data_IF_524028475532
#
_entry.id   IF_524028475532
#
_cell.length_a   1.000
_cell.length_b   1.000
_cell.length_c   1.000
_cell.angle_alpha   90.00
_cell.angle_beta   90.00
_cell.angle_gamma   90.00
#
_symmetry.space_group_name_H-M   'P 1'
#
loop_
_entity.id
_entity.type
_entity.pdbx_description
1 polymer ?
#
# COMPACT_ATOMS: atom_id res chain seq x y z
N UNK A 1 -4.31 -22.50 31.61
CA UNK A 1 -3.20 -22.50 30.56
C UNK A 1 -2.91 -20.93 29.88
N UNK A 2 -1.81 -20.13 30.22
CA UNK A 2 -1.68 -18.92 30.09
C UNK A 2 -1.27 -18.95 28.05
N UNK A 3 -0.59 -20.42 28.17
CA UNK A 3 -0.25 -20.53 26.38
C UNK A 3 -1.61 -21.07 25.59
N UNK A 4 -2.51 -21.73 26.35
CA UNK A 4 -3.80 -22.12 25.75
C UNK A 4 -4.47 -21.12 25.34
N UNK A 5 -4.70 -20.18 25.93
CA UNK A 5 -5.14 -18.38 25.56
C UNK A 5 -4.68 -17.53 25.03
N UNK A 6 -3.22 -18.22 24.01
CA UNK A 6 -2.96 -17.14 23.52
C UNK A 6 -3.78 -17.62 22.18
N UNK A 7 -4.26 -16.91 20.78
CA UNK A 7 -4.80 -17.21 19.81
C UNK A 7 -3.35 -17.53 18.84
N UNK A 8 -2.26 -16.82 19.03
CA UNK A 8 -0.61 -16.89 17.65
C UNK A 8 -0.72 -19.10 18.53
N UNK A 9 -0.81 -19.33 19.39
CA UNK A 9 -0.54 -20.93 19.92
C UNK A 9 -2.48 -22.01 19.43
N UNK A 10 -3.18 -20.95 18.96
CA UNK A 10 -4.76 -21.58 18.92
C UNK A 10 -4.35 -22.15 17.54
N UNK A 11 -4.18 -23.41 17.53
CA UNK A 11 -3.73 -24.43 15.80
C UNK A 11 -5.36 -24.05 14.89
N UNK A 12 -6.65 -23.64 15.48
CA UNK A 12 -7.60 -23.80 15.28
C UNK A 12 -8.12 -22.02 14.54
N UNK A 13 -7.35 -21.04 14.88
CA UNK A 13 -6.80 -19.40 14.75
C UNK A 13 -6.60 -19.63 12.95
N UNK A 14 -8.29 -19.44 12.54
CA UNK A 14 -8.53 -19.17 11.09
C UNK A 14 -7.16 -17.99 10.42
N UNK A 15 -6.90 -17.27 9.42
CA UNK A 15 -6.14 -16.74 8.99
C UNK A 15 -7.08 -15.74 8.12
N UNK A 16 -7.18 -14.13 8.94
CA UNK A 16 -7.98 -13.16 7.90
C UNK A 16 -8.73 -13.46 6.55
N UNK A 17 -9.82 -13.61 6.73
CA UNK A 17 -9.94 -13.73 5.09
C UNK A 17 -10.36 -14.80 4.42
N UNK A 18 -9.32 -16.19 4.98
CA UNK A 18 -9.23 -17.23 4.06
C UNK A 18 -10.62 -18.25 5.19
N UNK A 19 -11.01 -18.84 4.44
CA UNK A 19 -12.34 -19.77 4.35
C UNK A 19 -11.67 -21.44 4.32
N UNK A 20 -11.38 -21.97 5.42
CA UNK A 20 -10.88 -23.23 5.35
C UNK A 20 -12.09 -24.84 5.12
N UNK A 21 -13.15 -23.87 5.06
CA UNK A 21 -14.19 -24.87 5.03
C UNK A 21 -14.76 -25.67 3.76
N UNK A 22 -13.88 -24.89 2.44
CA UNK A 22 -14.09 -24.85 1.46
C UNK A 22 -13.19 -25.45 0.63
N UNK A 23 -13.01 -26.23 -0.73
CA UNK A 23 -12.32 -26.62 -1.46
C UNK A 23 -10.88 -25.75 -1.50
N UNK A 24 -9.86 -26.91 -1.59
CA UNK A 24 -8.53 -25.82 -1.65
C UNK A 24 -8.71 -25.45 -3.53
N UNK A 25 -8.07 -24.38 -3.15
CA UNK A 25 -7.81 -23.27 -4.78
C UNK A 25 -7.01 -24.70 -5.35
N UNK A 26 -6.86 -24.77 -6.70
CA UNK A 26 -6.11 -25.65 -7.73
C UNK A 26 -5.26 -24.27 -7.92
N UNK A 27 -3.73 -24.89 -8.49
CA UNK A 27 -3.19 -24.16 -8.47
C UNK A 27 -2.20 -24.95 -9.72
N UNK A 28 -3.35 -25.86 -10.74
CA UNK A 28 -2.73 -26.24 -11.94
C UNK A 28 -2.19 -25.17 -13.02
N UNK A 29 -1.68 -25.20 -13.66
CA UNK A 29 -0.97 -24.53 -14.82
C UNK A 29 -2.34 -24.58 -15.93
N UNK A 30 -2.58 -25.34 -16.07
CA UNK A 30 -4.32 -25.00 -16.30
C UNK A 30 -5.18 -24.64 -16.26
N UNK A 31 -5.80 -24.58 -14.81
CA UNK A 31 -6.32 -23.44 -14.16
C UNK A 31 -5.96 -22.32 -14.19
N UNK A 32 -5.06 -21.46 -13.68
CA UNK A 32 -4.47 -20.25 -13.72
C UNK A 32 -4.68 -19.95 -15.28
N UNK A 33 -4.68 -20.79 -16.19
CA UNK A 33 -4.59 -19.98 -17.65
C UNK A 33 -6.06 -20.02 -18.18
N UNK A 34 -6.99 -20.57 -17.62
CA UNK A 34 -8.18 -20.55 -17.57
C UNK A 34 -8.96 -19.59 -16.52
N UNK A 35 -8.14 -19.31 -15.92
CA UNK A 35 -9.02 -18.15 -14.50
C UNK A 35 -7.95 -16.42 -15.36
N UNK A 36 -6.81 -16.63 -16.03
CA UNK A 36 -6.27 -15.69 -16.80
C UNK A 36 -6.85 -14.74 -17.99
N UNK A 37 -7.68 -16.13 -18.64
CA UNK A 37 -8.67 -16.00 -19.92
C UNK A 37 -9.74 -15.57 -20.01
N UNK A 38 -10.47 -15.22 -18.94
CA UNK A 38 -11.32 -15.06 -18.62
C UNK A 38 -11.52 -13.35 -19.54
N UNK A 39 -12.42 -13.86 -20.68
CA UNK A 39 -12.64 -12.47 -21.52
C UNK A 39 -13.46 -11.55 -20.60
N UNK A 40 -14.44 -12.44 -20.17
CA UNK A 40 -16.04 -11.37 -19.22
C UNK A 40 -14.97 -10.76 -18.69
N UNK A 41 -14.46 -11.32 -17.49
CA UNK A 41 -13.63 -10.46 -16.85
C UNK A 41 -12.96 -9.30 -17.11
N UNK A 42 -11.85 -9.65 -18.12
CA UNK A 42 -10.94 -8.45 -18.71
C UNK A 42 -11.84 -7.92 -19.27
N UNK A 43 -12.46 -7.83 -20.10
CA UNK A 43 -13.72 -7.01 -20.74
C UNK A 43 -14.29 -6.19 -19.61
N UNK A 44 -14.67 -6.55 -18.36
CA UNK A 44 -15.27 -5.48 -17.20
C UNK A 44 -14.34 -5.01 -16.82
N UNK A 45 -13.01 -5.22 -16.46
CA UNK A 45 -12.12 -4.86 -15.92
C UNK A 45 -11.25 -3.63 -16.96
N UNK A 46 -11.28 -3.58 -18.43
CA UNK A 46 -10.90 -2.64 -19.22
C UNK A 46 -12.16 -1.75 -19.17
N UNK A 47 -13.41 -2.10 -18.93
CA UNK A 47 -14.32 -1.10 -18.86
C UNK A 47 -14.20 -0.17 -17.74
N UNK A 48 -14.13 -0.72 -16.48
CA UNK A 48 -14.19 -0.15 -15.55
C UNK A 48 -12.46 0.94 -15.50
N UNK A 49 -11.52 0.96 -16.03
CA UNK A 49 -10.25 1.16 -16.32
C UNK A 49 -10.21 2.58 -17.01
N UNK A 50 -10.98 2.22 -17.83
CA UNK A 50 -11.73 3.33 -19.19
C UNK A 50 -12.43 4.00 -18.05
N UNK A 51 -13.48 3.50 -17.87
CA UNK A 51 -14.34 4.64 -16.99
C UNK A 51 -13.28 5.44 -15.77
N UNK A 52 -12.43 5.20 -14.96
CA UNK A 52 -11.65 5.71 -14.07
C UNK A 52 -11.12 7.22 -15.02
N UNK A 53 -10.35 6.49 -16.13
CA UNK A 53 -9.34 7.38 -16.90
C UNK A 53 -10.60 8.16 -17.61
N UNK A 54 -11.63 8.53 -17.72
CA UNK A 54 -12.57 9.33 -18.52
C UNK A 54 -12.58 10.11 -16.95
N UNK A 55 -13.03 10.06 -15.81
CA UNK A 55 -13.36 10.45 -14.76
C UNK A 55 -12.41 11.22 -14.57
N UNK A 56 -11.29 11.06 -14.59
CA UNK A 56 -10.04 11.52 -13.90
C UNK A 56 -9.99 13.00 -15.40
N UNK A 57 -9.64 12.26 -16.49
CA UNK A 57 -9.87 13.30 -17.58
C UNK A 57 -11.12 14.33 -17.25
N UNK A 58 -11.99 14.16 -16.78
CA UNK A 58 -13.41 15.52 -16.81
C UNK A 58 -13.01 16.07 -15.64
N UNK A 59 -12.25 15.49 -14.54
CA UNK A 59 -11.49 16.67 -13.49
C UNK A 59 -10.79 17.16 -13.71
N UNK A 60 -9.92 16.90 -14.41
CA UNK A 60 -8.76 17.73 -14.59
C UNK A 60 -7.99 18.30 -16.09
N UNK A 61 -9.30 18.49 -17.03
CA UNK A 61 -9.20 18.86 -18.55
C UNK A 61 -9.97 20.19 -18.13
N UNK A 62 -9.46 21.22 -18.28
CA UNK A 62 -10.31 22.48 -18.41
C UNK A 62 -10.45 22.98 -20.10
N UNK A 63 -11.73 23.32 -20.35
CA UNK A 63 -11.35 23.34 -21.75
C UNK A 63 -10.53 24.74 -22.02
N UNK A 64 -9.53 24.74 -23.27
CA UNK A 64 -8.71 25.74 -23.55
C UNK A 64 -7.06 25.68 -22.50
N UNK A 65 -7.18 24.79 -22.24
CA UNK A 65 -6.05 24.56 -21.48
C UNK A 65 -4.87 22.96 -22.19
N UNK A 66 -3.91 23.35 -21.87
CA UNK A 66 -3.34 21.94 -21.52
C UNK A 66 -3.30 20.72 -21.26
N UNK A 67 -3.19 19.66 -22.36
CA UNK A 67 -3.63 18.37 -21.42
C UNK A 67 -2.96 17.96 -20.60
N UNK A 68 -4.05 17.82 -19.25
CA UNK A 68 -3.44 17.58 -17.86
C UNK A 68 -2.19 16.02 -18.69
N UNK A 69 -1.42 15.94 -17.45
CA UNK A 69 -0.58 15.14 -17.47
C UNK A 69 -0.64 14.14 -16.31
N UNK A 70 -0.88 12.68 -16.58
CA UNK A 70 -1.53 11.74 -15.81
C UNK A 70 -0.17 10.92 -15.54
N UNK A 71 0.51 11.47 -13.95
CA UNK A 71 1.86 11.22 -13.22
C UNK A 71 1.49 10.06 -12.63
N UNK A 72 2.17 8.72 -12.83
CA UNK A 72 2.18 7.00 -12.57
C UNK A 72 3.65 7.20 -11.55
N UNK A 73 3.55 6.79 -10.35
CA UNK A 73 4.84 6.62 -9.80
C UNK A 73 4.46 5.14 -9.26
N UNK A 74 5.78 4.46 -9.79
CA UNK A 74 6.19 3.03 -9.40
C UNK A 74 7.18 3.06 -9.30
N UNK A 75 7.05 2.52 -7.30
CA UNK A 75 8.52 2.49 -6.74
C UNK A 75 8.57 0.73 -6.26
N UNK A 76 10.26 0.62 -6.31
CA UNK A 76 10.86 -0.62 -6.40
C UNK A 76 10.66 -1.34 -4.83
N UNK A 77 10.76 -2.52 -4.33
CA UNK A 77 11.38 -2.76 -2.64
C UNK A 77 12.78 -2.68 -2.48
N UNK A 78 13.27 -2.74 -1.20
CA UNK A 78 14.72 -2.56 -0.93
C UNK A 78 14.54 -2.48 0.51
N UNK A 79 13.89 -2.31 1.42
CA UNK A 79 13.99 -2.36 2.83
C UNK A 79 13.83 -1.07 2.99
N UNK A 80 14.06 -0.24 4.67
CA UNK A 80 14.11 1.11 4.94
C UNK A 80 15.47 2.04 3.83
N UNK A 81 16.19 1.36 2.92
CA UNK A 81 17.16 2.27 2.12
C UNK A 81 16.04 2.55 0.53
N UNK A 82 15.04 1.74 0.45
CA UNK A 82 14.39 2.24 -0.87
C UNK A 82 13.35 2.89 -0.29
N UNK A 83 12.59 3.01 1.33
CA UNK A 83 11.40 4.03 1.61
C UNK A 83 12.11 5.31 1.73
N UNK A 84 13.68 5.27 2.68
CA UNK A 84 14.47 6.73 2.20
C UNK A 84 14.67 7.35 0.78
N UNK A 85 15.13 6.46 -0.10
CA UNK A 85 15.53 7.05 -1.60
C UNK A 85 14.16 7.16 -1.97
N UNK A 86 12.60 6.46 -1.68
CA UNK A 86 12.03 7.51 -2.03
C UNK A 86 11.25 8.29 -1.89
N UNK A 87 11.54 8.72 -0.77
CA UNK A 87 10.86 9.98 0.05
C UNK A 87 12.12 11.02 -0.24
N UNK A 88 13.47 10.54 -0.68
CA UNK A 88 14.07 11.88 -0.98
C UNK A 88 14.42 12.24 -2.89
N UNK A 89 14.26 11.21 -3.63
CA UNK A 89 13.49 11.58 -4.63
C UNK A 89 12.33 12.09 -5.06
N UNK A 90 11.06 11.80 -4.25
CA UNK A 90 9.91 12.45 -4.41
C UNK A 90 10.22 14.11 -4.12
N UNK A 91 11.10 14.25 -3.15
CA UNK A 91 11.18 15.66 -2.32
C UNK A 91 12.07 16.34 -3.79
N UNK A 92 12.59 15.63 -4.12
CA UNK A 92 14.09 15.97 -5.59
C UNK A 92 12.97 16.10 -6.76
N UNK A 93 12.21 15.41 -7.09
CA UNK A 93 11.24 15.76 -8.46
C UNK A 93 10.51 17.12 -7.77
N UNK A 94 9.40 17.01 -6.71
CA UNK A 94 8.98 18.27 -6.39
C UNK A 94 9.48 19.33 -6.23
N UNK A 95 11.04 19.36 -5.84
CA UNK A 95 11.76 20.75 -5.77
C UNK A 95 11.90 21.19 -7.69
N UNK A 96 11.93 20.19 -8.59
CA UNK A 96 12.48 20.55 -10.11
C UNK A 96 11.12 20.97 -10.88
N UNK A 97 9.63 20.72 -10.14
CA UNK A 97 8.56 20.83 -10.48
C UNK A 97 8.26 22.21 -9.97
N UNK A 98 7.47 23.25 -11.21
CA UNK A 98 6.44 23.93 -10.78
C UNK A 98 4.94 24.08 -10.27
N UNK A 99 4.94 22.53 -10.36
CA UNK A 99 3.66 22.25 -10.02
C UNK A 99 3.55 21.36 -8.53
N UNK A 100 2.61 21.08 -7.95
CA UNK A 100 2.43 20.05 -6.47
C UNK A 100 2.54 18.97 -6.85
N UNK A 101 3.68 18.34 -6.96
CA UNK A 101 3.49 17.22 -7.73
C UNK A 101 2.89 16.07 -6.66
N UNK A 102 2.18 16.07 -5.98
CA UNK A 102 1.79 15.30 -4.84
C UNK A 102 0.15 15.24 -5.22
N UNK A 103 -0.18 16.12 -5.83
CA UNK A 103 -1.89 16.37 -6.05
C UNK A 103 -1.85 16.20 -8.08
N UNK A 104 -0.62 15.67 -8.28
CA UNK A 104 -1.01 15.66 -9.50
C UNK A 104 -0.61 14.09 -9.46
N UNK A 105 0.01 13.29 -8.91
CA UNK A 105 0.28 12.03 -9.15
C UNK A 105 -0.96 11.13 -8.63
N UNK A 106 -1.43 10.55 -9.47
CA UNK A 106 -2.84 9.83 -9.61
C UNK A 106 -2.64 8.34 -8.94
N UNK A 107 -1.35 7.89 -9.50
CA UNK A 107 -1.75 6.26 -8.55
C UNK A 107 0.20 6.41 -8.21
N UNK A 108 0.21 5.54 -6.91
CA UNK A 108 1.31 4.99 -6.53
C UNK A 108 0.96 3.25 -6.65
N UNK A 109 2.21 2.83 -6.93
CA UNK A 109 2.10 1.37 -7.02
C UNK A 109 3.61 0.96 -6.58
N UNK A 110 3.98 -0.18 -5.73
CA UNK A 110 5.27 -0.92 -5.92
C UNK A 110 4.79 -1.67 -4.51
N UNK A 111 6.28 -1.64 -4.21
CA UNK A 111 6.13 -2.77 -2.77
C UNK A 111 7.68 -2.75 -2.24
N UNK A 112 7.09 -3.28 -0.55
CA UNK A 112 7.84 -3.07 0.54
C UNK A 112 8.18 -1.46 0.85
N UNK A 113 9.81 -1.64 1.20
CA UNK A 113 10.40 -0.03 1.53
C UNK A 113 10.04 1.01 0.66
N UNK A 114 9.77 0.67 -0.69
CA UNK A 114 9.61 2.25 -1.51
C UNK A 114 8.23 2.09 -1.36
N UNK A 115 7.50 1.24 -1.60
CA UNK A 115 5.85 2.04 -1.40
C UNK A 115 5.40 2.43 0.39
N UNK A 116 6.56 1.88 1.13
CA UNK A 116 6.04 2.39 2.48
C UNK A 116 6.72 3.79 2.74
N UNK A 117 7.55 4.46 1.92
CA UNK A 117 8.39 5.58 1.37
C UNK A 117 7.04 6.31 0.55
N UNK A 118 6.68 5.92 -0.23
CA UNK A 118 5.68 6.46 -1.06
C UNK A 118 4.62 7.00 -0.43
N UNK A 119 4.16 5.90 0.52
CA UNK A 119 3.06 6.29 1.73
C UNK A 119 3.00 6.80 2.51
N UNK A 120 4.40 6.84 2.92
CA UNK A 120 3.96 8.45 4.07
C UNK A 120 4.42 9.39 3.56
N UNK A 121 4.99 9.94 2.44
CA UNK A 121 5.10 10.94 1.95
C UNK A 121 3.40 11.90 1.52
N UNK A 122 2.61 10.49 1.07
CA UNK A 122 1.32 11.05 0.46
C UNK A 122 0.47 11.26 1.62
N UNK A 123 0.74 10.07 3.16
CA UNK A 123 0.16 11.03 4.47
C UNK A 123 0.63 11.88 4.89
N UNK A 124 1.57 12.27 4.45
CA UNK A 124 2.13 13.80 5.17
C UNK A 124 1.07 15.27 4.29
N UNK A 125 1.74 14.75 2.86
CA UNK A 125 1.13 15.77 2.08
C UNK A 125 -0.87 15.86 2.60
N UNK A 126 -1.48 14.92 2.93
CA UNK A 126 -2.84 14.71 3.11
C UNK A 126 -2.57 15.60 4.11
N UNK A 127 -2.16 15.26 5.81
CA UNK A 127 -1.83 16.32 6.62
C UNK A 127 -1.68 17.37 6.66
N UNK A 128 -1.40 18.46 5.51
CA UNK A 128 -1.00 19.75 4.92
C UNK A 128 0.57 19.34 5.37
N UNK A 129 0.89 19.08 5.73
CA UNK A 129 3.03 18.90 5.76
C UNK A 129 3.34 19.03 4.44
N UNK A 130 4.91 20.07 4.75
CA UNK A 130 5.42 20.48 3.44
C UNK A 130 6.11 19.30 3.02
N UNK A 131 6.19 19.13 1.71
CA UNK A 131 6.95 17.68 1.45
C UNK A 131 8.40 17.40 1.62
N UNK A 132 8.85 19.06 1.27
CA UNK A 132 10.41 19.42 1.66
C UNK A 132 11.08 19.67 2.64
N UNK A 133 10.28 19.36 3.90
CA UNK A 133 10.25 19.22 5.27
C UNK A 133 11.75 18.16 5.73
N UNK A 134 12.52 18.77 6.20
CA UNK A 134 13.94 18.00 6.74
C UNK A 134 13.66 16.50 7.31
N UNK A 135 12.54 16.73 8.25
CA UNK A 135 12.10 15.91 9.35
C UNK A 135 11.58 14.98 8.83
N UNK A 136 10.88 14.55 7.00
CA UNK A 136 10.38 13.50 6.63
C UNK A 136 11.52 12.42 6.38
N UNK A 137 13.07 13.00 6.11
CA UNK A 137 14.23 11.98 5.97
C UNK A 137 14.47 11.09 7.07
N UNK A 138 14.70 12.36 8.44
CA UNK A 138 14.84 11.63 9.48
C UNK A 138 13.88 10.81 10.05
N UNK A 139 12.48 10.79 9.86
CA UNK A 139 11.19 9.89 10.73
C UNK A 139 11.80 8.54 9.78
N UNK A 140 11.61 8.79 8.35
CA UNK A 140 11.72 7.70 7.40
C UNK A 140 12.87 6.89 7.99
N UNK A 141 14.28 7.20 7.75
CA UNK A 141 15.70 6.79 8.33
C UNK A 141 15.36 5.94 9.98
N UNK A 142 14.56 6.37 10.85
CA UNK A 142 13.92 5.98 12.07
C UNK A 142 14.05 4.34 12.03
N UNK A 143 14.90 3.44 13.00
CA UNK A 143 14.42 1.97 13.34
C UNK A 143 13.22 1.80 13.37
N UNK A 144 12.76 1.01 12.28
CA UNK A 144 11.26 0.56 12.35
C UNK A 144 11.09 -0.59 12.76
N UNK A 145 12.34 -1.57 12.82
CA UNK A 145 12.79 -3.09 12.78
C UNK A 145 12.60 -3.44 13.93
N UNK A 146 13.63 -2.46 15.25
CA UNK A 146 13.83 -3.20 16.37
C UNK A 146 12.47 -2.42 17.60
N UNK A 147 11.49 -1.80 17.20
CA UNK A 147 10.63 -1.92 17.96
C UNK A 147 9.61 -3.13 17.43
N UNK A 148 9.29 -3.34 16.20
CA UNK A 148 8.57 -4.39 15.93
C UNK A 148 8.99 -5.77 16.28
N UNK A 149 10.49 -6.10 16.14
CA UNK A 149 11.07 -7.25 16.81
C UNK A 149 11.08 -7.46 18.55
N UNK A 150 11.49 -6.23 18.73
CA UNK A 150 11.20 -6.15 20.33
C UNK A 150 9.59 -6.24 20.87
N UNK A 151 8.46 -6.31 20.04
CA UNK A 151 7.12 -6.26 20.71
C UNK A 151 6.89 -7.56 20.36
N UNK A 152 7.28 -8.43 19.09
CA UNK A 152 7.19 -9.99 18.93
C UNK A 152 7.74 -10.63 19.90
N UNK A 153 8.99 -9.96 20.49
CA UNK A 153 9.45 -11.18 21.12
C UNK A 153 8.82 -11.19 22.52
N UNK A 154 8.70 -9.82 23.12
CA UNK A 154 8.32 -9.64 24.70
C UNK A 154 6.63 -9.62 24.39
N UNK A 155 6.25 -8.81 24.07
CA UNK A 155 4.43 -8.30 24.08
C UNK A 155 3.69 -9.77 23.83
N UNK A 156 3.62 -10.03 22.59
CA UNK A 156 2.99 -11.15 21.87
C UNK A 156 3.14 -12.61 22.35
N UNK A 157 4.08 -12.75 22.89
CA UNK A 157 4.22 -14.06 23.48
C UNK A 157 3.20 -14.50 25.36
N UNK A 158 3.34 -13.33 25.63
CA UNK A 158 3.22 -12.71 27.47
C UNK A 158 2.30 -11.93 27.29
N UNK A 159 1.64 -11.17 26.77
CA UNK A 159 0.63 -10.07 27.49
C UNK A 159 -0.10 -9.32 25.72
N UNK A 160 -0.99 -9.83 25.56
CA UNK A 160 -2.14 -9.50 24.89
C UNK A 160 -2.52 -7.93 25.28
N UNK A 161 -1.92 -6.65 24.02
CA UNK A 161 -1.89 -5.38 24.53
C UNK A 161 -3.22 -4.74 23.84
N UNK A 162 -3.45 -5.64 22.63
CA UNK A 162 -4.55 -4.56 22.06
C UNK A 162 -5.68 -6.05 21.02
N UNK A 163 -6.72 -6.59 21.53
CA UNK A 163 -7.95 -6.97 20.99
C UNK A 163 -7.99 -6.18 19.76
N UNK A 164 -7.68 -7.06 18.47
CA UNK A 164 -8.38 -6.78 17.19
C UNK A 164 -9.43 -6.62 17.04
N UNK A 165 -10.56 -5.99 16.69
CA UNK A 165 -11.98 -5.87 16.12
C UNK A 165 -12.20 -4.72 15.49
N UNK A 166 -12.60 -5.23 14.26
CA UNK A 166 -12.95 -4.52 13.44
C UNK A 166 -14.30 -4.26 13.17
N UNK A 167 -14.93 -5.17 13.75
CA UNK A 167 -16.91 -4.86 13.97
C UNK A 167 -17.28 -5.51 12.92
N UNK A 168 -17.05 -6.55 12.18
CA UNK A 168 -17.23 -6.99 10.97
C UNK A 168 -16.26 -8.46 11.21
N UNK A 169 -15.31 -8.58 11.46
CA UNK A 169 -14.86 -10.13 11.95
C UNK A 169 -14.37 -10.47 13.11
N UNK A 170 -14.69 -9.86 14.20
CA UNK A 170 -14.16 -10.45 15.21
C UNK A 170 -14.69 -11.83 15.89
#
# INVERSE_FOLDING_TARGET
NLLSQNDRFNYTNYAYGLNYNTEKAEYTNAKLRELANDDKKALLDFKSGISILNNWRKRNFKKGTVKPKLILVATSGGGLRSALWTCKALQHIDSLTEVDLMNNIHLFTGSSGGMIGAAYMREMYLQNETIQAASHLDNISADILNPIAFSMAVSDPFIRFQDFNDGIFS
#
